data_IF_871375152771
#
_entry.id   IF_871375152771
#
_cell.length_a   1.000
_cell.length_b   1.000
_cell.length_c   1.000
_cell.angle_alpha   90.00
_cell.angle_beta   90.00
_cell.angle_gamma   90.00
#
_symmetry.space_group_name_H-M   'P 1'
#
loop_
_entity.id
_entity.type
_entity.pdbx_description
1 polymer ?
#
# COMPACT_ATOMS: atom_id res chain seq x y z
N UNK A 1 2.11 -29.75 -4.76
CA UNK A 1 3.01 -28.63 -5.72
C UNK A 1 3.45 -27.24 -4.29
N UNK A 2 4.72 -26.87 -4.42
CA UNK A 2 4.75 -26.09 -3.30
C UNK A 2 4.49 -25.01 -4.01
N UNK A 3 3.91 -24.13 -3.38
CA UNK A 3 2.82 -22.91 -3.56
C UNK A 3 3.39 -21.94 -2.46
N UNK A 4 4.11 -20.90 -2.84
CA UNK A 4 4.57 -20.48 -2.11
C UNK A 4 4.18 -18.65 -2.02
N UNK A 5 2.89 -18.27 -2.49
CA UNK A 5 2.09 -17.59 -2.04
C UNK A 5 0.72 -18.40 -1.28
N UNK A 6 0.39 -19.34 -1.62
CA UNK A 6 0.01 -20.02 -0.49
C UNK A 6 0.50 -19.79 1.10
N UNK A 7 1.19 -20.55 1.25
CA UNK A 7 2.68 -20.05 2.61
C UNK A 7 2.19 -18.89 3.20
N UNK A 8 2.47 -17.91 2.10
CA UNK A 8 2.53 -16.41 2.55
C UNK A 8 1.28 -15.84 2.55
N UNK A 9 0.35 -16.32 2.32
CA UNK A 9 -1.20 -15.63 2.19
C UNK A 9 -1.78 -16.51 4.08
N UNK A 10 -1.73 -18.03 3.71
CA UNK A 10 -1.53 -18.13 5.56
C UNK A 10 -0.95 -17.64 6.35
N UNK A 11 0.09 -17.51 6.14
CA UNK A 11 1.09 -16.39 7.41
C UNK A 11 0.32 -15.42 7.61
N UNK A 12 0.50 -14.45 6.30
CA UNK A 12 0.10 -13.26 7.10
C UNK A 12 -1.57 -13.13 7.39
N UNK A 13 -2.61 -14.41 6.71
CA UNK A 13 -3.69 -14.13 8.03
C UNK A 13 -3.69 -14.49 9.00
N UNK A 14 -2.87 -15.32 9.54
CA UNK A 14 -2.45 -15.65 11.43
C UNK A 14 -1.60 -14.60 12.17
N UNK A 15 -1.11 -13.53 10.93
CA UNK A 15 -0.77 -11.98 11.48
C UNK A 15 -1.66 -11.20 12.38
N UNK A 16 -2.73 -10.87 10.83
CA UNK A 16 -3.94 -10.60 11.46
C UNK A 16 -4.89 -11.12 12.71
N UNK A 17 -4.81 -11.72 13.47
CA UNK A 17 -5.55 -12.71 14.19
C UNK A 17 -4.65 -12.84 15.58
N UNK A 18 -3.44 -12.64 15.50
CA UNK A 18 -2.46 -12.48 16.40
C UNK A 18 -2.59 -10.90 16.72
N UNK A 19 -2.48 -10.09 15.96
CA UNK A 19 -2.61 -8.57 16.05
C UNK A 19 -4.46 -8.17 16.63
N UNK A 20 -5.53 -8.63 16.13
CA UNK A 20 -6.64 -8.66 16.99
C UNK A 20 -6.41 -8.60 18.08
N UNK A 21 -5.80 -10.10 18.72
CA UNK A 21 -6.19 -10.79 19.81
C UNK A 21 -5.00 -10.05 20.77
N UNK A 22 -3.52 -9.97 20.25
CA UNK A 22 -3.56 -9.42 21.14
C UNK A 22 -3.24 -7.47 21.26
N UNK A 23 -4.29 -7.23 20.79
CA UNK A 23 -4.76 -5.79 21.09
C UNK A 23 -6.41 -5.86 21.81
N UNK A 24 -6.98 -6.92 22.00
CA UNK A 24 -8.26 -7.20 22.31
C UNK A 24 -8.62 -8.44 23.28
N UNK A 25 -7.80 -9.07 22.77
CA UNK A 25 -8.03 -10.56 24.14
C UNK A 25 -9.00 -11.44 22.98
N UNK A 26 -10.10 -11.96 23.98
CA UNK A 26 -11.24 -12.62 23.04
C UNK A 26 -12.71 -11.55 23.04
N UNK A 27 -12.04 -10.24 23.06
CA UNK A 27 -13.69 -9.32 23.15
C UNK A 27 -13.91 -8.95 21.27
N UNK A 28 -15.33 -9.39 21.10
CA UNK A 28 -15.70 -9.56 19.89
C UNK A 28 -14.69 -9.93 18.81
N UNK A 29 -15.05 -11.45 19.80
CA UNK A 29 -14.07 -12.62 18.64
C UNK A 29 -14.41 -13.04 17.71
N UNK A 30 -15.78 -12.35 16.56
CA UNK A 30 -15.74 -13.13 15.73
C UNK A 30 -15.59 -11.84 14.51
N UNK A 31 -15.00 -10.50 14.83
CA UNK A 31 -14.28 -9.59 14.10
C UNK A 31 -13.37 -9.91 13.81
N UNK A 32 -12.19 -11.09 14.84
CA UNK A 32 -11.26 -11.88 14.34
C UNK A 32 -11.05 -12.31 13.19
N UNK A 33 -11.59 -13.15 12.85
CA UNK A 33 -12.32 -14.01 12.20
C UNK A 33 -12.81 -13.35 10.49
N UNK A 34 -13.92 -12.28 10.68
CA UNK A 34 -14.04 -11.69 9.50
C UNK A 34 -12.56 -10.77 9.41
N UNK A 35 -12.07 -10.63 9.90
CA UNK A 35 -10.35 -9.96 9.49
C UNK A 35 -9.63 -11.05 8.59
N UNK A 36 -9.49 -12.29 9.66
CA UNK A 36 -9.30 -13.53 9.04
C UNK A 36 -9.28 -13.41 7.39
N UNK A 37 -10.95 -13.31 7.06
CA UNK A 37 -11.28 -13.52 6.00
C UNK A 37 -11.30 -13.16 4.74
N UNK A 38 -11.55 -11.45 5.47
CA UNK A 38 -11.14 -10.58 4.50
C UNK A 38 -9.74 -10.52 3.85
N UNK A 39 -9.01 -10.39 4.88
CA UNK A 39 -7.25 -11.00 4.13
C UNK A 39 -7.21 -11.70 3.68
N UNK A 40 -7.78 -12.95 3.93
CA UNK A 40 -7.00 -14.44 2.56
C UNK A 40 -8.08 -13.99 1.32
N UNK A 41 -9.23 -13.53 1.42
CA UNK A 41 -10.08 -13.17 0.08
C UNK A 41 -9.42 -11.96 -0.82
N UNK A 42 -9.00 -11.00 0.22
CA UNK A 42 -8.19 -9.58 -0.71
C UNK A 42 -6.76 -10.13 -1.38
N UNK A 43 -6.11 -11.04 -0.59
CA UNK A 43 -4.88 -11.83 -1.46
C UNK A 43 -5.06 -12.61 -2.21
N UNK A 44 -6.12 -13.10 -2.18
CA UNK A 44 -6.21 -14.41 -3.10
C UNK A 44 -7.03 -13.78 -4.48
N UNK A 45 -7.44 -12.70 -4.42
CA UNK A 45 -7.66 -11.53 -5.63
C UNK A 45 -6.38 -11.60 -5.62
N UNK A 46 -5.69 -10.64 -5.40
CA UNK A 46 -4.39 -10.00 -5.71
C UNK A 46 -3.47 -11.18 -6.35
N UNK A 47 -3.04 -12.35 -5.77
CA UNK A 47 -2.03 -13.16 -6.08
C UNK A 47 -2.84 -13.10 -7.86
N UNK A 48 -3.86 -13.27 -8.28
CA UNK A 48 -4.07 -13.48 -9.98
C UNK A 48 -3.68 -11.69 -10.37
N UNK A 49 -3.33 -11.14 -9.98
CA UNK A 49 -2.60 -9.48 -10.49
C UNK A 49 -1.33 -9.74 -11.33
N UNK A 50 -1.15 -9.67 -12.32
CA UNK A 50 0.16 -9.32 -13.21
C UNK A 50 1.20 -8.54 -13.06
N UNK A 51 0.49 -7.46 -12.39
CA UNK A 51 1.23 -6.47 -11.97
C UNK A 51 2.52 -6.78 -11.02
N UNK A 52 3.44 -6.05 -11.72
CA UNK A 52 5.23 -6.50 -11.06
C UNK A 52 5.19 -5.97 -9.68
N UNK A 53 5.03 -4.81 -8.63
CA UNK A 53 5.09 -4.42 -7.54
C UNK A 53 3.90 -4.39 -6.75
N UNK A 54 3.28 -3.65 -6.79
CA UNK A 54 1.65 -3.48 -6.30
C UNK A 54 0.62 -4.85 -6.27
N UNK A 55 1.49 -6.31 -5.55
CA UNK A 55 1.25 -7.50 -5.41
C UNK A 55 0.96 -7.78 -4.16
N UNK A 56 0.96 -9.25 -3.90
CA UNK A 56 0.61 -9.83 -2.41
C UNK A 56 1.69 -9.19 -1.79
N UNK A 57 3.34 -9.47 -1.83
CA UNK A 57 4.03 -8.89 -1.03
C UNK A 57 3.99 -7.29 -0.48
N UNK A 58 3.46 -6.55 -1.68
CA UNK A 58 3.36 -5.17 -1.00
C UNK A 58 2.21 -5.17 -0.27
N UNK A 59 0.77 -5.85 -0.36
CA UNK A 59 -0.27 -5.66 0.18
C UNK A 59 -0.03 -6.18 1.50
N UNK A 60 0.61 -7.00 1.75
CA UNK A 60 1.00 -7.72 3.36
C UNK A 60 1.38 -6.87 4.29
N UNK A 61 2.77 -6.07 3.46
CA UNK A 61 3.70 -5.63 4.15
C UNK A 61 2.89 -4.07 4.48
N UNK A 62 2.12 -3.41 3.72
CA UNK A 62 1.23 -2.44 3.92
C UNK A 62 0.35 -2.67 4.77
N UNK A 63 -0.40 -3.54 5.05
CA UNK A 63 -1.17 -4.31 6.08
C UNK A 63 -0.78 -4.36 7.26
N UNK A 64 0.17 -4.71 7.81
CA UNK A 64 1.17 -5.45 8.72
C UNK A 64 1.58 -3.80 9.14
N UNK A 65 2.04 -2.97 8.29
CA UNK A 65 2.62 -1.85 9.19
C UNK A 65 1.29 -0.78 9.51
N UNK A 66 0.31 -1.47 9.19
CA UNK A 66 -1.14 -0.71 9.59
C UNK A 66 -1.04 -0.97 10.70
N UNK A 67 -1.39 -2.14 10.71
CA UNK A 67 -1.67 -3.40 12.06
C UNK A 67 -0.75 -2.69 12.99
N UNK A 68 0.84 -2.31 13.05
CA UNK A 68 1.17 -1.39 14.13
C UNK A 68 0.89 0.03 14.29
N UNK A 69 0.65 0.63 13.27
CA UNK A 69 0.52 1.97 13.50
C UNK A 69 -1.17 1.95 14.57
N UNK A 70 -2.06 1.23 14.13
CA UNK A 70 -3.48 1.76 15.02
C UNK A 70 -3.28 0.74 16.29
N UNK A 71 -2.39 0.09 16.25
CA UNK A 71 -1.74 -0.63 17.87
C UNK A 71 -1.33 0.49 18.89
N UNK A 72 0.07 1.00 17.99
CA UNK A 72 0.25 2.02 18.62
C UNK A 72 -0.34 3.39 18.88
N UNK A 73 -1.74 3.61 17.90
CA UNK A 73 -2.44 5.16 18.12
C UNK A 73 -2.92 4.45 19.38
N UNK A 74 -3.67 3.42 19.66
CA UNK A 74 -4.92 2.38 20.43
C UNK A 74 -3.57 2.52 22.24
N UNK A 75 -2.31 2.38 22.25
CA UNK A 75 -1.60 2.77 23.41
C UNK A 75 -1.24 4.02 24.09
N UNK A 76 -1.16 4.98 22.68
CA UNK A 76 -1.20 6.13 22.92
C UNK A 76 -2.49 6.72 23.12
N UNK A 77 -3.55 6.90 22.72
CA UNK A 77 -4.76 7.47 23.23
C UNK A 77 -6.08 6.90 23.46
N UNK A 78 -5.85 5.59 23.27
CA UNK A 78 -6.71 4.67 23.45
C UNK A 78 -8.01 5.14 22.62
N UNK A 79 -8.93 4.12 23.12
CA UNK A 79 -10.21 4.80 22.06
C UNK A 79 -10.72 4.13 20.95
N UNK A 80 -9.14 3.47 20.00
CA UNK A 80 -9.59 2.51 19.15
C UNK A 80 -10.65 1.20 19.53
N UNK A 81 -11.83 1.33 18.84
CA UNK A 81 -12.69 0.19 19.07
C UNK A 81 -12.92 -1.13 17.99
N UNK A 82 -13.18 -2.23 18.37
CA UNK A 82 -12.98 -3.03 17.80
C UNK A 82 -13.54 -3.03 16.21
N UNK A 83 -14.34 -2.00 16.07
CA UNK A 83 -15.49 -2.03 14.89
C UNK A 83 -14.37 -0.97 14.01
N UNK A 84 -13.70 0.32 14.48
CA UNK A 84 -12.43 0.46 13.92
C UNK A 84 -11.18 0.16 13.84
N UNK A 85 -10.64 -0.60 14.05
CA UNK A 85 -9.82 -2.05 13.89
C UNK A 85 -10.27 -2.72 12.79
N UNK A 86 -11.35 -3.19 12.44
CA UNK A 86 -12.12 -4.31 11.73
C UNK A 86 -12.17 -3.15 10.46
N UNK A 87 -12.65 -2.48 10.41
CA UNK A 87 -12.88 -1.01 8.86
C UNK A 87 -11.52 -0.80 8.64
N UNK A 88 -10.25 -0.25 9.71
CA UNK A 88 -9.19 0.05 8.66
C UNK A 88 -8.31 -1.18 8.33
N UNK A 89 -8.17 -2.34 9.30
CA UNK A 89 -7.69 -3.60 8.45
C UNK A 89 -8.11 -4.02 7.04
N UNK A 90 -9.53 -3.77 6.99
CA UNK A 90 -10.47 -4.03 5.66
C UNK A 90 -10.09 -3.49 4.74
N UNK A 91 -9.85 -1.59 4.92
CA UNK A 91 -9.26 -0.53 3.99
C UNK A 91 -8.06 -0.89 3.41
N UNK A 92 -7.28 -1.55 4.67
CA UNK A 92 -5.45 -1.88 3.95
C UNK A 92 -5.41 -3.08 3.18
N UNK A 93 -6.35 -4.20 3.91
CA UNK A 93 -6.10 -5.31 2.70
C UNK A 93 -6.75 -4.95 1.21
N UNK A 94 -7.83 -4.31 0.98
CA UNK A 94 -8.23 -3.95 0.11
C UNK A 94 -7.75 -2.45 -0.97
N UNK A 95 -6.83 -2.07 -0.40
CA UNK A 95 -6.16 -0.74 -1.10
C UNK A 95 -5.49 -0.55 -2.42
N UNK A 96 -5.55 -1.72 -2.69
CA UNK A 96 -4.38 -1.99 -3.78
C UNK A 96 -5.32 -3.31 -4.84
N UNK A 97 -6.54 -3.57 -4.26
CA UNK A 97 -7.27 -4.39 -5.30
C UNK A 97 -8.01 -4.38 -6.72
N UNK A 98 -8.05 -2.84 -6.53
CA UNK A 98 -8.47 -1.98 -7.83
C UNK A 98 -7.32 -2.17 -8.74
N UNK A 99 -6.33 -2.76 -8.60
CA UNK A 99 -5.10 -3.20 -9.63
C UNK A 99 -5.65 -4.32 -10.75
N UNK A 100 -6.62 -5.15 -9.43
CA UNK A 100 -6.66 -6.44 -10.66
C UNK A 100 -8.06 -6.26 -11.42
N UNK A 101 -7.49 -6.80 -12.83
CA UNK A 101 -8.82 -7.08 -13.73
C UNK A 101 -9.38 -8.09 -13.20
N UNK A 102 -10.72 -7.98 -13.84
CA UNK A 102 -11.96 -8.86 -13.58
C UNK A 102 -12.39 -9.33 -12.26
N UNK A 103 -12.06 -7.94 -10.87
CA UNK A 103 -12.14 -8.30 -9.72
C UNK A 103 -13.50 -7.15 -9.75
N UNK A 104 -13.50 -6.06 -10.43
CA UNK A 104 -15.21 -5.24 -10.54
C UNK A 104 -16.35 -6.29 -11.17
N UNK A 105 -17.44 -6.37 -10.98
CA UNK A 105 -18.77 -7.06 -11.88
C UNK A 105 -18.59 -6.65 -13.73
N UNK A 106 -18.16 -5.34 -13.38
CA UNK A 106 -18.27 -4.88 -14.84
C UNK A 106 -17.78 -5.34 -16.10
N UNK A 107 -16.51 -5.41 -15.18
CA UNK A 107 -15.50 -6.23 -16.09
C UNK A 107 -15.22 -7.14 -17.10
N UNK A 108 -15.26 -6.69 -17.78
CA UNK A 108 -15.02 -7.84 -19.33
C UNK A 108 -13.29 -8.07 -19.97
N UNK A 109 -13.18 -9.24 -19.39
CA UNK A 109 -12.09 -9.65 -19.66
C UNK A 109 -11.55 -10.16 -21.39
N UNK A 110 -12.39 -10.75 -22.26
CA UNK A 110 -12.51 -11.16 -23.27
C UNK A 110 -12.53 -9.86 -24.55
N UNK A 111 -13.32 -9.09 -23.76
CA UNK A 111 -13.35 -7.43 -24.82
C UNK A 111 -12.28 -6.35 -23.87
N UNK A 112 -11.00 -6.99 -23.21
CA UNK A 112 -10.62 -5.97 -22.51
C UNK A 112 -11.14 -4.87 -22.31
N UNK A 113 -12.36 -4.69 -21.89
CA UNK A 113 -12.68 -3.73 -20.97
C UNK A 113 -13.27 -3.56 -19.90
N UNK A 114 -12.53 -2.54 -19.16
CA UNK A 114 -12.62 -2.79 -17.52
C UNK A 114 -12.78 -1.60 -16.77
N UNK A 115 -13.83 -1.68 -15.69
CA UNK A 115 -14.79 -0.87 -14.57
C UNK A 115 -13.44 0.02 -14.55
N UNK A 116 -13.64 1.87 -14.54
CA UNK A 116 -13.39 2.93 -14.11
C UNK A 116 -13.43 3.31 -12.64
N UNK A 117 -14.20 2.82 -11.81
CA UNK A 117 -14.73 2.23 -10.86
C UNK A 117 -15.70 3.78 -9.97
N UNK A 118 -15.48 4.57 -11.75
CA UNK A 118 -16.66 5.70 -11.72
C UNK A 118 -17.79 5.72 -12.17
N UNK A 119 -18.98 6.34 -11.81
CA UNK A 119 -20.13 6.42 -12.84
C UNK A 119 -20.64 5.27 -13.84
N UNK A 120 -19.74 3.64 -13.78
CA UNK A 120 -20.17 2.94 -14.93
C UNK A 120 -19.08 2.94 -16.29
N UNK A 121 -18.03 3.96 -15.86
CA UNK A 121 -17.47 4.30 -17.43
C UNK A 121 -16.42 3.42 -17.08
N UNK A 122 -15.85 2.81 -18.23
CA UNK A 122 -15.28 1.79 -18.68
C UNK A 122 -13.73 2.17 -19.65
N UNK A 123 -12.58 1.41 -19.09
CA UNK A 123 -11.53 1.83 -19.86
C UNK A 123 -10.97 0.54 -20.77
N UNK A 124 -10.67 0.60 -21.86
CA UNK A 124 -10.00 -0.29 -22.67
C UNK A 124 -8.71 -0.42 -22.72
N UNK A 125 -7.97 -1.56 -22.32
CA UNK A 125 -6.97 -1.77 -22.19
C UNK A 125 -5.96 -2.58 -23.32
N UNK A 126 -4.94 -1.83 -23.99
CA UNK A 126 -4.08 -2.35 -25.28
C UNK A 126 -4.16 -3.90 -25.15
N UNK A 127 -3.87 -5.14 -25.94
CA UNK A 127 -3.28 -6.51 -25.83
C UNK A 127 -1.99 -6.51 -24.94
N UNK A 128 -1.53 -7.41 -24.33
CA UNK A 128 -0.39 -7.42 -23.28
C UNK A 128 -0.15 -6.39 -22.06
N UNK A 129 -1.63 -5.32 -21.96
CA UNK A 129 -1.19 -4.61 -20.69
C UNK A 129 -1.34 -5.35 -19.73
N UNK A 130 -0.42 -5.26 -18.76
CA UNK A 130 -0.68 -5.59 -16.84
C UNK A 130 -1.60 -4.99 -16.15
N UNK A 131 -2.04 -5.41 -14.82
CA UNK A 131 -3.03 -4.41 -14.15
C UNK A 131 -2.46 -3.65 -13.49
N UNK A 132 -1.00 -3.43 -13.87
CA UNK A 132 -0.48 -1.86 -14.14
C UNK A 132 -1.05 -0.80 -14.52
N UNK A 133 -1.10 -1.15 -15.46
CA UNK A 133 -2.69 -0.07 -16.91
C UNK A 133 -3.58 0.36 -15.76
N UNK A 134 -4.16 -0.30 -15.04
CA UNK A 134 -5.09 0.36 -14.11
C UNK A 134 -4.96 1.07 -13.04
N UNK A 135 -3.37 1.58 -12.64
CA UNK A 135 -3.21 2.68 -11.75
C UNK A 135 -3.93 3.60 -11.62
N UNK A 136 -4.21 4.61 -13.00
CA UNK A 136 -4.93 5.66 -12.60
C UNK A 136 -6.05 5.29 -11.74
N UNK A 137 -6.96 4.19 -12.03
CA UNK A 137 -8.08 3.51 -11.38
C UNK A 137 -8.11 3.20 -10.35
N UNK A 138 -7.39 2.53 -9.58
CA UNK A 138 -7.31 1.69 -9.01
C UNK A 138 -7.89 2.20 -7.36
N UNK A 139 -7.45 3.53 -7.49
CA UNK A 139 -8.55 3.54 -5.78
C UNK A 139 -10.14 3.57 -6.44
N UNK A 140 -10.71 3.93 -7.56
CA UNK A 140 -11.70 4.08 -7.63
C UNK A 140 -12.86 2.62 -7.91
N UNK A 141 -11.79 1.85 -8.59
CA UNK A 141 -11.78 0.28 -8.63
C UNK A 141 -12.45 -0.27 -7.35
N UNK A 142 -10.84 0.05 -6.36
CA UNK A 142 -11.23 -0.38 -4.96
C UNK A 142 -12.68 -0.27 -4.31
N UNK A 143 -13.21 0.79 -4.55
CA UNK A 143 -14.11 1.30 -4.17
C UNK A 143 -15.24 0.46 -4.16
N UNK A 144 -15.52 0.52 -5.46
CA UNK A 144 -16.38 -0.41 -6.21
C UNK A 144 -16.33 -1.36 -5.77
N UNK A 145 -15.58 -2.26 -5.69
CA UNK A 145 -15.44 -3.86 -5.48
C UNK A 145 -15.73 -3.63 -3.98
N UNK A 146 -15.61 -2.77 -3.12
CA UNK A 146 -15.61 -2.79 -1.45
C UNK A 146 -17.46 -2.67 -1.62
N UNK A 147 -18.14 -1.77 -2.62
CA UNK A 147 -19.28 -1.72 -2.48
C UNK A 147 -19.72 -3.14 -3.16
N UNK A 148 -19.08 -3.47 -4.02
CA UNK A 148 -19.97 -4.69 -4.44
C UNK A 148 -20.06 -6.26 -3.66
N UNK A 149 -18.83 -5.88 -2.96
CA UNK A 149 -18.49 -7.08 -2.28
C UNK A 149 -19.15 -6.52 -0.38
N UNK A 150 -19.35 -5.81 0.40
CA UNK A 150 -19.69 -4.81 1.90
C UNK A 150 -20.37 -4.56 1.40
N UNK A 151 -21.56 -3.84 0.42
CA UNK A 151 -22.30 -2.84 0.33
C UNK A 151 -23.75 -3.56 0.89
N UNK A 152 -24.80 -2.37 1.94
CA UNK A 152 -25.40 -3.09 3.04
C UNK A 152 -24.94 -4.01 3.86
N UNK A 153 -24.03 -4.76 4.42
CA UNK A 153 -23.46 -5.57 5.23
C UNK A 153 -23.94 -4.99 6.67
N UNK A 154 -23.78 -6.01 7.66
CA UNK A 154 -24.40 -5.40 8.84
C UNK A 154 -23.62 -4.88 9.60
N UNK A 155 -21.94 -5.45 9.58
CA UNK A 155 -21.02 -5.28 10.83
C UNK A 155 -19.94 -4.58 9.65
N UNK A 156 -20.42 -4.45 8.69
CA UNK A 156 -19.05 -3.97 7.85
C UNK A 156 -19.61 -2.28 7.23
N UNK A 157 -19.31 -1.24 7.71
CA UNK A 157 -19.62 -0.07 7.21
C UNK A 157 -18.86 -0.02 5.64
N UNK A 158 -18.96 -0.32 4.35
CA UNK A 158 -19.08 0.07 3.22
C UNK A 158 -17.95 1.41 3.20
N UNK A 159 -18.77 2.74 3.89
CA UNK A 159 -18.35 3.86 3.14
C UNK A 159 -17.57 4.23 3.66
N UNK A 160 -17.06 3.35 5.37
CA UNK A 160 -15.83 4.26 5.82
C UNK A 160 -15.38 3.72 5.60
N UNK A 161 -15.03 2.43 4.92
CA UNK A 161 -13.80 1.63 4.15
C UNK A 161 -13.19 2.01 2.87
N UNK A 162 -14.49 2.98 1.84
CA UNK A 162 -14.40 3.68 0.82
C UNK A 162 -13.55 5.15 1.19
N UNK A 163 -13.81 5.61 2.14
CA UNK A 163 -13.49 6.77 2.79
C UNK A 163 -12.10 6.75 3.38
N UNK A 164 -11.39 5.75 3.60
CA UNK A 164 -10.12 5.47 4.74
C UNK A 164 -9.46 5.37 2.93
N UNK A 165 -9.91 4.48 2.11
CA UNK A 165 -9.49 4.08 0.70
C UNK A 165 -8.70 5.25 0.02
N UNK A 166 -9.71 6.34 0.00
CA UNK A 166 -9.52 7.43 -1.00
C UNK A 166 -8.14 8.16 -1.07
N UNK A 167 -7.65 8.37 0.57
CA UNK A 167 -6.03 9.15 0.64
C UNK A 167 -4.70 8.04 0.05
N UNK A 168 -5.15 6.59 -0.40
CA UNK A 168 -4.29 6.27 -0.93
C UNK A 168 -3.97 6.57 -2.23
N UNK A 169 -4.87 7.42 -2.90
CA UNK A 169 -4.16 8.04 -4.12
C UNK A 169 -2.93 8.94 -4.37
N UNK A 170 -2.27 8.14 -5.45
CA UNK A 170 -0.78 8.58 -5.54
C UNK A 170 -0.35 9.52 -7.05
N UNK A 171 -0.15 10.60 -7.03
CA UNK A 171 0.59 11.43 -6.26
C UNK A 171 -0.59 12.00 -5.49
N UNK A 172 -0.53 12.30 -3.88
CA UNK A 172 -1.12 13.40 -3.29
C UNK A 172 -1.87 14.23 -3.66
N UNK A 173 -3.68 14.30 -4.32
CA UNK A 173 -4.09 15.39 -4.52
C UNK A 173 -3.60 16.66 -3.81
N UNK A 174 -3.81 17.49 -4.30
CA UNK A 174 -2.99 19.05 -3.53
C UNK A 174 -4.33 19.54 -2.93
N UNK A 175 -5.96 18.88 -2.94
CA UNK A 175 -6.59 19.31 -2.23
C UNK A 175 -6.52 19.34 -0.46
N UNK A 176 -7.22 20.15 0.48
CA UNK A 176 -7.31 20.20 1.88
C UNK A 176 -7.89 18.85 2.82
N UNK A 177 -8.41 18.64 2.55
CA UNK A 177 -8.97 17.23 2.58
C UNK A 177 -8.25 15.76 2.65
N UNK A 178 -7.38 15.66 1.51
CA UNK A 178 -6.00 14.88 1.34
C UNK A 178 -4.82 14.97 2.33
N UNK A 179 -4.89 15.77 3.11
CA UNK A 179 -3.98 16.75 4.01
C UNK A 179 -3.95 15.99 4.84
N UNK A 180 -4.88 15.37 5.72
CA UNK A 180 -5.32 14.22 6.84
C UNK A 180 -4.21 13.57 7.20
N UNK A 181 -3.33 13.90 8.26
CA UNK A 181 -2.31 12.89 8.95
C UNK A 181 -3.00 12.19 10.16
N UNK A 182 -3.96 12.53 10.68
CA UNK A 182 -4.36 12.36 12.22
C UNK A 182 -5.36 10.80 12.07
N UNK A 183 -6.56 10.98 11.05
CA UNK A 183 -7.76 10.44 11.54
C UNK A 183 -7.33 9.09 10.51
N UNK A 184 -8.26 8.12 9.96
CA UNK A 184 -7.88 6.60 9.47
C UNK A 184 -7.92 6.68 8.21
N UNK A 185 -8.21 7.46 7.44
CA UNK A 185 -7.58 7.70 6.32
C UNK A 185 -6.40 8.12 5.71
N UNK A 186 -6.01 9.03 6.87
CA UNK A 186 -4.51 9.87 6.70
C UNK A 186 -3.37 8.50 7.09
N UNK A 187 -4.13 8.14 8.03
CA UNK A 187 -2.94 6.54 8.45
C UNK A 187 -3.14 5.59 8.08
N UNK A 188 -3.96 5.07 6.75
CA UNK A 188 -4.56 3.95 5.93
C UNK A 188 -2.98 4.47 4.59
N UNK A 189 -3.51 5.94 4.44
CA UNK A 189 -1.95 6.58 3.26
C UNK A 189 -0.60 6.12 4.42
N UNK A 190 -0.37 6.73 5.06
CA UNK A 190 0.94 6.46 5.87
C UNK A 190 1.15 5.11 6.00
N UNK A 191 0.72 4.20 6.43
CA UNK A 191 0.44 2.96 6.36
C UNK A 191 1.08 2.03 4.83
N UNK A 192 0.23 2.42 4.19
CA UNK A 192 0.59 2.02 2.62
C UNK A 192 2.12 2.87 2.12
N UNK A 193 2.44 4.03 2.33
CA UNK A 193 3.62 4.34 2.21
C UNK A 193 5.34 3.99 2.93
N UNK A 194 4.93 3.74 4.27
CA UNK A 194 5.64 2.94 4.88
C UNK A 194 5.55 1.48 5.00
N UNK A 195 5.01 0.76 4.63
CA UNK A 195 4.89 -0.40 3.98
C UNK A 195 5.69 -0.98 2.56
N UNK A 196 5.43 0.29 1.58
CA UNK A 196 6.92 0.47 0.53
C UNK A 196 7.91 0.43 1.59
N UNK A 197 8.31 1.58 1.49
CA UNK A 197 9.66 2.39 2.15
C UNK A 197 10.25 1.48 3.20
N UNK A 198 9.68 0.81 4.24
CA UNK A 198 10.08 0.19 5.30
C UNK A 198 10.30 -1.38 4.31
N UNK A 199 9.98 -2.08 3.40
CA UNK A 199 10.68 -3.49 2.83
C UNK A 199 12.18 -3.31 2.79
N UNK A 200 12.38 -4.25 3.11
CA UNK A 200 13.80 -4.81 3.37
C UNK A 200 14.36 -5.00 2.04
N UNK A 201 13.40 -5.66 1.12
CA UNK A 201 13.70 -5.78 -0.48
C UNK A 201 13.60 -5.01 -1.61
N UNK A 202 13.07 -3.48 -0.66
CA UNK A 202 12.25 -2.15 -1.69
C UNK A 202 13.33 -1.74 -2.89
N UNK A 203 14.22 -1.72 -2.45
CA UNK A 203 16.27 -1.25 -2.89
C UNK A 203 15.92 -2.04 -4.56
N UNK A 204 15.74 -3.14 -3.86
CA UNK A 204 15.69 -4.19 -5.26
C UNK A 204 14.59 -4.47 -6.48
N UNK A 205 13.37 -4.21 -5.94
CA UNK A 205 11.96 -4.27 -6.52
C UNK A 205 12.10 -2.53 -6.73
N UNK A 206 12.48 -1.73 -6.77
CA UNK A 206 12.51 -0.66 -7.97
C UNK A 206 12.33 -0.19 -9.32
N UNK A 207 13.16 -1.98 -9.40
CA UNK A 207 12.83 -1.89 -11.14
C UNK A 207 11.24 -2.33 -11.61
N UNK A 208 10.86 -3.02 -10.63
CA UNK A 208 9.40 -3.61 -10.73
C UNK A 208 8.51 -2.27 -10.91
N UNK A 209 8.42 -1.37 -9.74
CA UNK A 209 7.64 -0.02 -9.56
C UNK A 209 8.24 0.57 -11.11
N UNK A 210 9.31 0.50 -11.44
CA UNK A 210 10.02 1.87 -12.79
C UNK A 210 9.27 1.29 -13.81
N UNK A 211 8.82 0.00 -14.11
CA UNK A 211 8.13 -0.98 -15.34
C UNK A 211 6.62 -0.49 -15.14
N UNK A 212 5.93 -0.39 -13.90
CA UNK A 212 4.19 -0.19 -13.90
C UNK A 212 4.71 1.33 -14.45
N UNK A 213 5.40 1.99 -13.87
CA UNK A 213 5.28 3.49 -14.07
C UNK A 213 5.79 3.87 -15.45
N UNK A 214 6.36 2.74 -16.61
CA UNK A 214 6.71 3.60 -17.59
C UNK A 214 5.27 2.38 -18.40
N UNK A 215 4.54 1.82 -18.34
CA UNK A 215 3.24 0.93 -18.17
C UNK A 215 1.95 2.53 -18.70
N UNK A 216 1.81 2.79 -17.26
CA UNK A 216 0.98 4.44 -17.35
C UNK A 216 1.71 5.43 -17.80
N UNK A 217 2.95 5.67 -18.21
CA UNK A 217 3.79 6.37 -18.51
C UNK A 217 4.36 8.14 -17.26
N UNK A 218 3.93 7.42 -16.38
CA UNK A 218 4.80 8.38 -15.03
C UNK A 218 6.21 8.62 -15.38
N UNK A 219 7.09 7.37 -15.38
CA UNK A 219 8.32 7.16 -15.91
C UNK A 219 8.43 8.66 -16.69
N UNK A 220 8.00 9.05 -17.76
CA UNK A 220 8.08 9.78 -18.66
C UNK A 220 7.83 11.48 -17.64
N UNK A 221 6.86 11.40 -17.48
CA UNK A 221 6.09 12.30 -16.23
C UNK A 221 7.32 13.26 -15.67
N UNK A 222 7.86 12.00 -14.56
CA UNK A 222 9.03 12.41 -14.17
C UNK A 222 10.34 12.64 -14.39
N UNK A 223 10.68 11.94 -15.49
CA UNK A 223 11.79 12.18 -16.11
C UNK A 223 12.94 11.18 -16.01
N UNK A 224 12.45 9.78 -15.55
CA UNK A 224 13.17 8.75 -15.69
C UNK A 224 13.32 8.10 -16.50
N UNK A 225 14.32 7.52 -16.99
CA UNK A 225 14.61 7.00 -18.23
C UNK A 225 15.41 5.43 -17.68
N UNK A 226 15.44 5.01 -17.10
CA UNK A 226 15.87 3.36 -16.44
C UNK A 226 15.79 3.08 -15.02
N UNK A 227 15.36 2.21 -13.68
CA UNK A 227 15.29 1.95 -13.23
C UNK A 227 16.16 2.56 -11.96
N UNK A 228 17.59 3.06 -11.87
CA UNK A 228 18.23 3.79 -11.43
C UNK A 228 17.83 5.02 -11.27
N UNK A 229 17.31 5.61 -12.20
CA UNK A 229 16.81 7.50 -12.05
C UNK A 229 15.56 7.13 -10.62
N UNK A 230 14.81 6.24 -10.96
CA UNK A 230 13.68 6.11 -9.63
C UNK A 230 14.69 6.10 -8.57
N UNK A 231 15.64 4.77 -8.47
CA UNK A 231 16.00 4.92 -7.11
C UNK A 231 17.32 6.45 -6.83
N UNK A 232 17.90 6.71 -7.37
CA UNK A 232 18.65 8.12 -7.13
C UNK A 232 17.65 8.94 -6.81
N UNK A 233 16.31 9.56 -7.05
CA UNK A 233 15.30 10.64 -7.28
C UNK A 233 14.78 9.47 -5.41
N UNK A 234 14.95 8.42 -4.89
CA UNK A 234 14.08 8.22 -3.99
C UNK A 234 14.10 9.16 -2.38
N UNK A 235 15.50 9.80 -1.88
CA UNK A 235 15.63 10.07 -0.85
C UNK A 235 14.90 11.71 -1.24
N UNK A 236 15.24 12.33 -2.01
CA UNK A 236 14.34 13.63 -2.68
C UNK A 236 12.61 12.95 -2.49
N UNK A 237 11.93 12.26 -2.78
CA UNK A 237 10.74 11.61 -2.96
C UNK A 237 10.30 11.50 -1.83
N UNK A 238 11.14 11.12 -0.73
CA UNK A 238 11.34 10.73 0.96
C UNK A 238 10.74 11.59 1.19
N UNK A 239 11.82 12.51 1.44
CA UNK A 239 11.82 14.10 2.30
C UNK A 239 10.67 15.11 1.61
N UNK A 240 10.71 15.03 0.50
CA UNK A 240 9.79 15.96 -0.03
C UNK A 240 7.84 15.68 -0.53
N UNK A 241 8.06 14.48 -0.38
CA UNK A 241 7.14 13.52 -1.47
C UNK A 241 6.28 12.89 -0.42
N UNK A 242 7.07 12.37 0.79
CA UNK A 242 6.05 11.25 1.61
C UNK A 242 6.32 11.64 2.86
N UNK A 243 7.20 11.85 3.50
CA UNK A 243 7.54 12.25 5.19
C UNK A 243 6.69 13.14 5.96
N UNK A 244 6.22 14.68 4.93
CA UNK A 244 5.06 15.59 5.56
C UNK A 244 4.21 14.40 5.85
N UNK A 245 3.27 13.37 5.46
CA UNK A 245 2.25 12.65 5.76
C UNK A 245 2.33 11.64 6.76
N UNK A 246 3.88 11.04 7.09
CA UNK A 246 3.91 9.96 8.07
C UNK A 246 4.17 10.56 9.40
N UNK A 247 4.64 11.87 9.74
CA UNK A 247 4.95 12.50 11.25
C UNK A 247 4.03 11.29 12.34
N UNK A 248 2.52 11.25 12.27
CA UNK A 248 1.85 10.91 13.67
C UNK A 248 2.20 9.45 13.20
N UNK A 249 1.79 8.88 12.01
CA UNK A 249 1.87 7.27 12.06
C UNK A 249 3.30 6.59 12.82
N UNK A 250 4.35 7.86 12.51
CA UNK A 250 5.45 7.27 13.10
C UNK A 250 5.62 7.35 14.80
N UNK A 251 5.19 8.37 14.69
CA UNK A 251 5.28 8.63 16.58
C UNK A 251 4.48 7.01 17.45
N UNK A 252 3.62 6.86 16.46
CA UNK A 252 2.35 5.39 17.05
C UNK A 252 3.52 4.39 16.83
N UNK A 253 4.29 4.07 16.04
CA UNK A 253 4.94 3.23 15.19
C UNK A 253 5.96 3.02 16.82
N UNK A 254 6.82 4.16 17.10
CA UNK A 254 7.62 4.33 18.13
C UNK A 254 7.43 3.68 19.35
N UNK A 255 6.40 3.27 19.25
CA UNK A 255 5.69 2.95 20.51
C UNK A 255 6.02 1.25 21.12
N UNK A 256 5.82 0.79 20.07
CA UNK A 256 5.96 -0.74 19.76
C UNK A 256 7.50 -1.23 19.18
N UNK A 257 8.02 -2.61 19.68
CA UNK A 257 9.36 -3.24 19.36
C UNK A 257 8.98 -3.24 17.68
N UNK A 258 8.29 -3.94 18.01
CA UNK A 258 7.98 -4.24 16.03
C UNK A 258 8.17 -2.60 15.21
N UNK A 259 7.08 -1.96 15.85
CA UNK A 259 7.24 -0.20 14.80
C UNK A 259 8.22 0.36 14.90
N UNK A 260 9.40 0.09 16.00
CA UNK A 260 10.69 0.62 15.84
C UNK A 260 11.08 -0.20 15.19
N UNK A 261 11.29 -1.33 14.79
CA UNK A 261 12.27 -1.82 13.51
C UNK A 261 11.47 -1.47 11.88
N UNK A 262 10.51 -1.55 12.23
CA UNK A 262 9.75 -1.00 10.95
C UNK A 262 10.36 0.53 10.51
N UNK A 263 10.19 1.31 11.52
CA UNK A 263 11.26 2.86 11.20
C UNK A 263 12.31 2.56 10.95
N UNK A 264 13.60 1.69 11.65
CA UNK A 264 14.26 1.26 11.46
C UNK A 264 14.99 0.80 9.79
N UNK A 265 13.99 0.15 9.13
CA UNK A 265 14.24 -0.34 8.11
C UNK A 265 14.05 0.68 7.31
N UNK A 266 13.01 1.76 7.36
CA UNK A 266 12.95 2.76 6.54
C UNK A 266 13.65 3.31 6.55
N UNK A 267 14.34 4.43 7.67
CA UNK A 267 15.48 4.95 7.06
C UNK A 267 16.58 4.31 6.82
N UNK A 268 17.11 3.07 6.82
CA UNK A 268 17.88 2.17 6.67
C UNK A 268 18.01 2.57 4.90
N UNK A 269 16.93 2.39 4.45
CA UNK A 269 17.02 2.29 3.04
C UNK A 269 17.00 3.78 2.32
N UNK A 270 16.54 4.80 2.53
CA UNK A 270 16.32 6.41 2.79
C UNK A 270 18.22 6.28 3.05
N UNK A 271 18.52 6.17 4.06
CA UNK A 271 20.16 5.99 4.56
C UNK A 271 20.95 5.96 3.35
N UNK A 272 21.15 4.66 2.92
CA UNK A 272 21.50 3.76 2.10
C UNK A 272 21.98 4.86 0.44
N UNK A 273 20.72 5.25 0.11
CA UNK A 273 20.41 5.59 -1.14
C UNK A 273 21.72 6.92 -1.09
N UNK A 274 21.36 7.72 -0.27
CA UNK A 274 21.32 9.03 -0.09
C UNK A 274 23.46 9.05 0.17
N UNK A 275 24.20 8.00 0.65
CA UNK A 275 25.36 8.03 1.36
C UNK A 275 26.19 7.02 -0.71
N UNK A 276 25.38 6.59 -1.53
CA UNK A 276 25.53 6.03 -2.52
C UNK A 276 25.79 7.24 -3.54
N UNK A 277 24.96 8.53 -3.30
CA UNK A 277 24.99 9.54 -4.39
C UNK A 277 26.30 10.13 -3.88
N UNK A 278 26.59 10.11 -2.35
CA UNK A 278 27.43 11.47 -2.04
C UNK A 278 29.23 10.13 -2.44
N UNK A 279 28.98 9.02 -2.32
CA UNK A 279 30.25 9.05 -3.11
C UNK A 279 30.31 8.48 -4.25
N UNK A 280 29.51 8.17 -5.39
CA UNK A 280 29.03 8.99 -6.86
C UNK A 280 29.60 10.07 -7.22
N UNK A 281 29.24 11.25 -6.41
CA UNK A 281 29.80 12.82 -6.27
C UNK A 281 31.50 12.60 -6.05
N UNK A 282 31.43 12.11 -4.95
CA UNK A 282 33.07 12.21 -4.44
C UNK A 282 33.80 12.13 -5.71
N UNK A 283 33.27 10.31 -6.18
CA UNK A 283 34.41 9.53 -7.50
C UNK A 283 34.57 10.63 -8.60
N UNK A 284 33.16 11.28 -8.76
CA UNK A 284 33.43 12.09 -9.92
C UNK A 284 34.47 13.50 -10.06
N UNK A 285 34.42 13.81 -9.11
CA UNK A 285 34.86 15.01 -8.27
C UNK A 285 36.47 14.81 -8.17
N UNK A 286 36.86 13.40 -7.53
CA UNK A 286 38.09 13.02 -7.95
C UNK A 286 38.67 12.65 -8.97
N UNK A 287 38.04 12.08 -9.77
CA UNK A 287 38.51 11.68 -11.33
C UNK A 287 38.60 13.18 -12.22
N UNK A 288 37.92 14.32 -11.83
CA UNK A 288 38.20 15.54 -12.38
C UNK A 288 39.52 16.37 -12.59
N UNK A 289 39.70 15.99 -10.66
CA UNK A 289 41.26 16.75 -10.46
C UNK A 289 42.50 15.55 -10.50
N UNK A 290 42.39 14.67 -11.23
CA UNK A 290 43.04 13.70 -11.81
C UNK A 290 43.44 14.12 -13.34
N UNK A 291 44.06 15.36 -13.69
CA UNK A 291 44.32 15.68 -14.82
C UNK A 291 45.61 16.74 -14.85
#
# INVERSE_FOLDING_TARGET
MFNATEILIDAFVEKLREGYSRTYGGYKHDYEDIIAWAGSMAMENIANSDALYHNVEHSILVTLVGQEVLRGRHIREGGVSCEDWLHFIISLVCHDIGYVKGVCRQDRENERLYSTGKDGEMVSLPAGASDASLTPYHVDRAKEFIEERFGGHKLIDAELIKHNIELTRFPVPKAEDHQDTINYPGLVRASDLIGQLSDLRYLKKISALFYEFEETGVNKALGYRHPGDLRRNYPKFYWNGVHPYLKNALNYLALTQQGKQIIANLYSNVFVVEHETIEEERMKLMGQVGV
#
